data_IF_571302219401
#
_entry.id   IF_571302219401
#
_cell.length_a   1.000
_cell.length_b   1.000
_cell.length_c   1.000
_cell.angle_alpha   90.00
_cell.angle_beta   90.00
_cell.angle_gamma   90.00
#
_symmetry.space_group_name_H-M   'P 1'
#
loop_
_entity.id
_entity.type
_entity.pdbx_description
1 polymer ?
#
# COMPACT_ATOMS: atom_id res chain seq x y z
N UNK A 1 -29.17 -1.75 2.75
CA UNK A 1 -28.40 -0.72 1.69
C UNK A 1 -27.91 0.09 3.16
N UNK A 2 -27.07 -0.03 4.10
CA UNK A 2 -26.35 1.01 4.63
C UNK A 2 -26.06 2.02 4.33
N UNK A 3 -26.80 3.42 4.58
CA UNK A 3 -26.47 4.38 4.00
C UNK A 3 -24.25 4.87 4.30
N UNK A 4 -24.04 5.89 3.80
CA UNK A 4 -22.25 6.24 3.86
C UNK A 4 -22.30 6.62 5.33
N UNK A 5 -21.75 6.06 6.40
CA UNK A 5 -21.40 6.80 7.86
C UNK A 5 -20.57 7.82 7.48
N UNK A 6 -20.73 9.23 7.39
CA UNK A 6 -19.72 10.21 7.20
C UNK A 6 -18.90 10.28 8.11
N UNK A 7 -17.92 9.84 7.98
CA UNK A 7 -16.62 9.77 9.28
C UNK A 7 -15.74 11.04 9.72
N UNK A 8 -15.44 11.26 10.14
CA UNK A 8 -14.09 12.42 10.55
C UNK A 8 -13.07 12.01 9.53
N UNK A 9 -12.64 13.09 9.04
CA UNK A 9 -10.98 12.42 8.40
C UNK A 9 -10.25 11.79 9.10
N UNK A 10 -9.53 10.85 9.13
CA UNK A 10 -8.44 10.14 9.76
C UNK A 10 -6.97 11.10 9.85
N UNK A 11 -6.50 10.82 11.46
CA UNK A 11 -5.04 11.49 11.74
C UNK A 11 -4.29 10.27 11.18
N UNK A 12 -4.51 8.91 11.08
CA UNK A 12 -3.78 8.01 10.30
C UNK A 12 -4.36 7.30 9.87
N UNK A 13 -4.41 6.48 8.69
CA UNK A 13 -4.74 5.34 8.04
C UNK A 13 -2.92 4.51 7.78
N UNK A 14 -3.71 3.13 8.00
CA UNK A 14 -2.33 2.24 8.30
C UNK A 14 -3.19 1.04 6.84
N UNK A 15 -2.35 0.75 6.01
CA UNK A 15 -2.55 -0.30 4.45
C UNK A 15 -1.33 -1.58 5.09
N UNK A 16 -2.06 -2.49 5.47
CA UNK A 16 -0.95 -4.08 5.49
C UNK A 16 -1.47 -4.92 4.77
N UNK A 17 -0.36 -5.57 3.51
CA UNK A 17 -0.62 -6.42 2.32
C UNK A 17 -1.82 -5.93 1.85
N UNK A 18 -2.40 -4.94 1.09
CA UNK A 18 -3.50 -4.87 0.65
C UNK A 18 -3.74 -4.23 -0.75
N UNK A 19 -2.38 -3.24 -1.08
CA UNK A 19 -2.61 -3.02 -1.85
C UNK A 19 -2.22 -3.79 -2.95
N UNK A 20 -1.03 -4.81 -2.94
CA UNK A 20 -0.79 -5.79 -4.03
C UNK A 20 -1.93 -6.44 -4.48
N UNK A 21 -3.15 -6.43 -3.58
CA UNK A 21 -4.38 -7.46 -3.81
C UNK A 21 -5.49 -6.62 -4.68
N UNK A 22 -5.49 -5.37 -4.14
CA UNK A 22 -7.34 -4.78 -4.53
C UNK A 22 -6.79 -3.97 -5.98
N UNK A 23 -5.39 -3.60 -6.30
CA UNK A 23 -4.78 -3.19 -8.08
C UNK A 23 -4.61 -3.87 -9.14
N UNK A 24 -5.35 -3.78 -9.60
CA UNK A 24 -5.09 -4.61 -11.10
C UNK A 24 -3.79 -3.98 -11.64
N UNK A 25 -3.20 -2.47 -11.37
CA UNK A 25 -2.32 -2.17 -12.15
C UNK A 25 -1.81 -0.81 -11.31
N UNK A 26 -1.13 0.36 -12.14
CA UNK A 26 -0.78 1.28 -11.63
C UNK A 26 -1.37 1.94 -11.10
N UNK A 27 -2.72 2.35 -12.35
CA UNK A 27 -3.54 3.54 -12.30
C UNK A 27 -4.50 2.76 -11.26
N UNK A 28 -4.66 1.82 -10.36
CA UNK A 28 -5.38 1.65 -9.84
C UNK A 28 -4.94 2.00 -8.08
N UNK A 29 -3.54 1.88 -8.34
CA UNK A 29 -2.99 1.65 -7.33
C UNK A 29 -2.53 3.11 -6.98
N UNK A 30 -2.59 4.13 -7.76
CA UNK A 30 -2.80 5.70 -7.59
C UNK A 30 -3.80 5.93 -7.20
N UNK A 31 -5.14 5.34 -7.84
CA UNK A 31 -5.93 6.03 -7.44
C UNK A 31 -6.61 5.52 -5.92
N UNK A 32 -6.43 4.50 -5.20
CA UNK A 32 -6.05 3.85 -4.06
C UNK A 32 -5.29 4.83 -3.05
N UNK A 33 -4.43 5.58 -3.31
CA UNK A 33 -3.72 6.55 -2.35
C UNK A 33 -4.07 7.71 -2.40
N UNK A 34 -4.54 8.02 -3.63
CA UNK A 34 -5.68 9.33 -3.66
C UNK A 34 -6.61 9.25 -3.12
N UNK A 35 -7.76 8.11 -2.97
CA UNK A 35 -8.79 8.14 -2.11
C UNK A 35 -8.44 7.86 -0.33
N UNK A 36 -7.13 7.18 0.04
CA UNK A 36 -6.80 7.03 1.31
C UNK A 36 -6.43 8.92 1.63
N UNK A 37 -5.53 9.33 0.82
CA UNK A 37 -5.36 11.24 0.58
C UNK A 37 -6.58 11.71 1.24
N UNK A 38 -7.55 11.24 0.44
CA UNK A 38 -9.23 12.36 1.02
C UNK A 38 -9.82 11.85 2.53
N UNK A 39 -8.84 10.56 2.67
CA UNK A 39 -9.23 10.12 4.30
C UNK A 39 -8.71 10.51 5.51
N UNK A 40 -7.93 11.72 4.96
CA UNK A 40 -6.45 11.72 6.29
C UNK A 40 -6.85 13.80 6.02
N UNK A 41 -6.77 14.14 7.51
CA UNK A 41 -6.56 15.61 7.67
C UNK A 41 -5.60 15.71 7.11
N UNK A 42 -5.38 16.38 7.19
CA UNK A 42 -3.82 17.84 6.54
C UNK A 42 -2.83 17.79 8.21
N UNK A 43 -1.63 16.80 7.22
CA UNK A 43 -0.96 16.57 8.33
C UNK A 43 -0.86 15.08 9.13
N UNK A 44 -1.86 14.46 8.23
CA UNK A 44 -1.88 12.63 8.81
C UNK A 44 -1.53 12.23 7.96
N UNK A 45 -1.30 11.02 8.65
CA UNK A 45 0.08 9.91 8.07
C UNK A 45 -0.98 8.57 7.36
N UNK A 46 -0.12 8.78 6.27
CA UNK A 46 -0.40 7.18 5.96
C UNK A 46 1.05 5.98 6.48
N UNK A 47 0.86 4.85 6.82
CA UNK A 47 1.73 3.64 6.48
C UNK A 47 1.33 2.38 5.70
N UNK A 48 2.05 2.00 4.89
CA UNK A 48 2.01 1.05 4.12
C UNK A 48 2.63 0.06 4.45
N UNK A 49 2.52 -1.19 4.70
CA UNK A 49 3.08 -2.69 4.89
C UNK A 49 2.86 -3.46 3.28
N UNK A 50 3.55 -3.73 2.89
CA UNK A 50 3.37 -4.69 1.38
C UNK A 50 4.41 -5.13 1.22
N UNK A 51 4.00 -6.20 0.26
CA UNK A 51 5.09 -7.75 -0.16
C UNK A 51 5.86 -6.65 -1.83
N UNK A 52 6.61 -6.31 -1.93
CA UNK A 52 7.22 -5.89 -3.26
C UNK A 52 7.91 -7.11 -4.22
N UNK A 53 7.48 -7.09 -5.48
CA UNK A 53 8.16 -7.76 -6.19
C UNK A 53 7.29 -9.43 -5.91
N UNK A 54 6.23 -9.26 -5.12
CA UNK A 54 5.07 -10.79 -5.77
C UNK A 54 4.65 -10.47 -6.69
N UNK A 55 4.57 -11.84 -7.33
CA UNK A 55 3.06 -12.17 -8.51
C UNK A 55 2.24 -12.88 -8.52
N UNK A 56 2.61 -13.39 -7.15
CA UNK A 56 1.27 -13.97 -6.38
C UNK A 56 1.13 -14.36 -5.10
N UNK A 57 -0.37 -14.93 -4.59
CA UNK A 57 -0.53 -15.38 -3.27
C UNK A 57 -1.24 -16.51 -3.60
N UNK A 58 -0.95 -17.80 -2.22
CA UNK A 58 -1.94 -19.36 -2.57
C UNK A 58 -2.72 -18.95 -1.39
N UNK A 59 -3.74 -19.02 -1.21
CA UNK A 59 -4.57 -18.96 0.04
C UNK A 59 -5.49 -20.41 -0.57
N UNK A 60 -5.01 -21.53 0.32
CA UNK A 60 -5.50 -22.53 0.44
C UNK A 60 -5.07 -23.79 -1.30
N UNK A 61 -5.57 -23.92 -2.06
CA UNK A 61 -5.55 -24.67 -3.34
C UNK A 61 -5.49 -23.66 -4.30
N UNK A 62 -5.83 -22.59 -4.10
CA UNK A 62 -5.83 -21.05 -5.54
C UNK A 62 -4.41 -20.17 -5.13
N UNK A 63 -4.35 -20.03 -6.54
CA UNK A 63 -3.04 -19.28 -6.76
C UNK A 63 -3.68 -17.71 -7.31
N UNK A 64 -3.54 -16.83 -6.56
CA UNK A 64 -4.02 -15.61 -6.89
C UNK A 64 -3.28 -14.89 -7.26
N UNK A 65 -3.29 -14.64 -8.28
CA UNK A 65 -2.17 -12.81 -8.90
C UNK A 65 -2.39 -11.92 -8.06
N UNK A 66 -1.46 -11.40 -7.69
CA UNK A 66 -1.19 -10.15 -7.31
C UNK A 66 -0.64 -8.73 -7.98
N UNK A 67 -0.70 -8.08 -7.98
CA UNK A 67 -0.44 -6.65 -8.64
C UNK A 67 1.39 -6.56 -7.85
N UNK A 68 1.97 -6.78 -9.48
CA UNK A 68 3.57 -6.45 -9.01
C UNK A 68 4.26 -4.93 -8.93
N UNK A 69 5.14 -4.65 -7.67
CA UNK A 69 5.82 -3.06 -7.77
C UNK A 69 6.40 -3.07 -6.99
N UNK A 70 7.33 -2.18 -6.64
CA UNK A 70 8.82 -2.28 -6.39
C UNK A 70 8.79 -0.50 -5.14
N UNK A 71 9.79 -0.78 -4.26
CA UNK A 71 10.04 0.16 -4.11
C UNK A 71 10.15 1.64 -4.49
N UNK A 72 10.63 1.80 -5.83
CA UNK A 72 10.61 3.16 -6.36
C UNK A 72 9.48 3.56 -6.83
N UNK A 73 8.69 2.98 -6.95
CA UNK A 73 7.25 3.31 -7.92
C UNK A 73 6.63 3.53 -6.66
N UNK A 74 6.33 2.81 -5.77
CA UNK A 74 5.39 3.20 -4.32
C UNK A 74 5.66 4.72 -3.52
N UNK A 75 6.89 4.65 -3.79
CA UNK A 75 7.76 6.22 -3.10
C UNK A 75 7.24 7.04 -3.70
N UNK A 76 7.80 7.33 -5.61
CA UNK A 76 6.93 8.15 -6.77
C UNK A 76 5.43 8.43 -6.84
N UNK A 77 4.82 7.41 -6.44
CA UNK A 77 3.50 7.60 -6.38
C UNK A 77 3.06 8.42 -4.88
N UNK A 78 3.46 8.27 -4.05
CA UNK A 78 3.34 8.87 -2.59
C UNK A 78 3.68 10.55 -2.96
N UNK A 79 4.86 10.38 -3.32
CA UNK A 79 5.32 12.05 -3.42
C UNK A 79 4.32 12.42 -4.62
N UNK A 80 3.95 12.06 -5.69
CA UNK A 80 2.86 12.25 -6.68
C UNK A 80 1.58 12.97 -6.34
N UNK A 81 1.42 11.69 -5.26
CA UNK A 81 0.09 12.63 -4.33
C UNK A 81 -0.04 13.20 -2.75
N UNK A 82 1.23 14.17 -3.14
CA UNK A 82 1.71 15.05 -2.30
C UNK A 82 1.29 14.72 -0.92
N UNK A 83 2.21 13.46 -0.41
CA UNK A 83 2.86 13.06 0.73
C UNK A 83 4.11 13.32 0.68
N UNK A 84 4.90 13.36 2.25
CA UNK A 84 6.27 13.63 2.65
C UNK A 84 6.81 12.34 3.12
N UNK A 85 7.13 11.40 2.38
CA UNK A 85 8.26 10.25 3.23
C UNK A 85 8.97 11.12 4.23
N UNK A 86 8.68 9.83 5.23
CA UNK A 86 9.04 10.21 6.81
C UNK A 86 9.97 8.86 7.16
N UNK A 87 9.55 7.70 6.59
CA UNK A 87 10.21 6.44 6.54
C UNK A 87 10.31 5.99 5.22
N UNK A 88 11.21 5.01 4.92
CA UNK A 88 10.90 3.82 3.93
C UNK A 88 12.23 2.72 3.99
N UNK A 89 11.86 1.73 4.40
CA UNK A 89 12.34 0.11 4.49
C UNK A 89 11.93 -0.68 3.65
N UNK A 90 13.11 -1.09 3.27
CA UNK A 90 12.41 -3.02 2.29
C UNK A 90 13.71 -3.10 3.14
N UNK A 91 13.09 -4.59 3.94
CA UNK A 91 13.78 -5.89 4.22
C UNK A 91 13.74 -6.75 3.02
N UNK A 92 14.85 -7.57 2.37
CA UNK A 92 14.69 -8.40 1.57
C UNK A 92 14.24 -9.92 2.02
N UNK A 93 13.95 -10.63 1.55
CA UNK A 93 13.62 -11.62 1.90
C UNK A 93 14.53 -12.34 2.21
N UNK A 94 14.74 -13.47 3.36
CA UNK A 94 15.25 -13.93 4.10
C UNK A 94 14.79 -15.58 4.14
N UNK A 95 13.42 -16.08 3.81
CA UNK A 95 12.97 -17.10 4.40
C UNK A 95 12.64 -17.46 2.27
N UNK A 96 12.45 -18.62 2.49
CA UNK A 96 11.41 -19.44 1.39
C UNK A 96 10.14 -19.76 2.06
N UNK A 97 8.92 -19.80 1.06
CA UNK A 97 7.72 -19.73 1.42
C UNK A 97 6.55 -20.04 0.15
N UNK A 98 5.80 -20.98 0.03
CA UNK A 98 5.21 -21.54 -0.61
C UNK A 98 3.90 -20.54 -1.02
N UNK A 99 3.78 -19.64 -0.11
CA UNK A 99 2.34 -18.81 -0.07
C UNK A 99 2.43 -17.56 -0.27
N UNK A 100 3.88 -17.17 -0.38
CA UNK A 100 3.87 -15.92 -1.36
C UNK A 100 5.40 -15.93 -1.69
N UNK A 101 5.04 -15.18 -3.12
CA UNK A 101 6.63 -15.16 -3.74
C UNK A 101 7.23 -13.38 -4.20
N UNK A 102 6.81 -12.97 -2.74
CA UNK A 102 7.47 -11.71 -2.52
C UNK A 102 9.07 -11.46 -2.60
N UNK A 103 10.02 -10.79 -3.18
CA UNK A 103 11.19 -10.23 -2.88
C UNK A 103 11.91 -9.89 -2.02
N UNK A 104 11.16 -8.65 -1.56
CA UNK A 104 11.45 -8.17 -0.21
C UNK A 104 9.62 -7.45 0.48
N UNK A 105 9.84 -6.89 1.96
CA UNK A 105 8.62 -6.82 2.24
C UNK A 105 9.03 -5.02 2.73
N UNK A 106 7.95 -4.17 2.09
CA UNK A 106 8.20 -2.61 2.32
C UNK A 106 7.18 -1.98 3.33
N UNK A 107 8.10 -0.93 4.13
CA UNK A 107 7.30 -0.30 5.29
C UNK A 107 7.70 1.21 4.97
N UNK A 108 6.62 1.61 4.63
CA UNK A 108 6.73 3.39 4.17
C UNK A 108 5.61 4.21 5.20
N UNK A 109 6.11 4.90 5.91
CA UNK A 109 5.83 6.02 6.81
C UNK A 109 5.66 7.17 6.12
N UNK A 110 4.70 7.77 5.99
CA UNK A 110 4.54 9.24 5.11
C UNK A 110 3.44 10.26 5.50
N UNK A 111 3.01 11.45 6.02
CA UNK A 111 2.38 12.08 5.66
C UNK A 111 1.71 13.42 4.69
N UNK A 112 0.93 13.40 5.06
CA UNK A 112 -0.07 13.92 4.14
C UNK A 112 0.46 15.79 4.05
N UNK A 113 1.21 16.92 3.02
CA UNK A 113 1.58 17.70 3.35
C UNK A 113 0.04 18.40 3.85
N UNK A 114 0.61 19.50 4.44
CA UNK A 114 -0.92 20.87 5.00
C UNK A 114 -1.82 21.62 3.73
#
# INVERSE_FOLDING_TARGET
MTEPIDLPPADCIISALLLEHICKDQDDYIKYIRKFSRLLKPGGHIIIFGAVGALYLTVGEHKIQVFNYDEEFARKTLVGEGFVIDSCEVKNRSNVSDLIDYVGVIFIAAHKEK
#
